data_IF_524708659221
#
_entry.id   IF_524708659221
#
_cell.length_a   1.000
_cell.length_b   1.000
_cell.length_c   1.000
_cell.angle_alpha   90.00
_cell.angle_beta   90.00
_cell.angle_gamma   90.00
#
_symmetry.space_group_name_H-M   'P 1'
#
loop_
_entity.id
_entity.type
_entity.pdbx_description
1 polymer ?
#
# COMPACT_ATOMS: atom_id res chain seq x y z
N UNK A 1 -14.32 -19.43 31.66
CA UNK A 1 -14.54 -19.91 30.00
C UNK A 1 -13.77 -18.58 29.19
N UNK A 2 -12.66 -19.30 28.44
CA UNK A 2 -11.59 -17.72 28.19
C UNK A 2 -12.66 -17.64 26.93
N UNK A 3 -13.10 -16.38 26.14
CA UNK A 3 -13.63 -15.51 25.34
C UNK A 3 -13.14 -15.94 24.14
N UNK A 4 -13.94 -16.36 22.48
CA UNK A 4 -13.79 -17.03 21.26
C UNK A 4 -12.01 -16.32 21.00
N UNK A 5 -11.51 -17.23 20.64
CA UNK A 5 -10.20 -17.09 20.04
C UNK A 5 -10.85 -15.89 18.51
N UNK A 6 -10.62 -15.13 18.51
CA UNK A 6 -10.43 -14.71 17.20
C UNK A 6 -9.30 -14.46 16.64
N UNK A 7 -8.97 -14.67 15.50
CA UNK A 7 -7.52 -15.22 14.85
C UNK A 7 -7.62 -13.57 13.52
N UNK A 8 -6.82 -13.39 14.24
CA UNK A 8 -6.72 -11.68 13.16
C UNK A 8 -6.21 -12.50 11.87
N UNK A 9 -6.64 -12.09 10.52
CA UNK A 9 -6.35 -12.47 9.04
C UNK A 9 -5.42 -11.31 9.03
N UNK A 10 -4.49 -11.88 7.95
CA UNK A 10 -3.41 -11.05 7.70
C UNK A 10 -3.60 -9.87 7.19
N UNK A 11 -3.03 -8.85 8.09
CA UNK A 11 -3.11 -7.44 7.70
C UNK A 11 -2.22 -7.04 6.51
N UNK A 12 -0.80 -7.88 5.83
CA UNK A 12 -0.52 -7.86 5.05
C UNK A 12 -0.34 -8.41 3.86
N UNK A 13 -0.61 -7.99 2.64
CA UNK A 13 -0.60 -9.16 1.48
C UNK A 13 1.04 -8.86 0.77
N UNK A 14 1.26 -10.98 1.21
CA UNK A 14 2.61 -10.82 0.70
C UNK A 14 2.28 -10.76 -0.83
N UNK A 15 1.71 -10.55 -1.36
CA UNK A 15 1.25 -9.86 -3.19
C UNK A 15 1.59 -8.86 -3.65
N UNK A 16 2.57 -8.65 -4.45
CA UNK A 16 2.78 -7.33 -4.85
C UNK A 16 1.69 -6.49 -5.89
N UNK A 17 1.42 -5.04 -6.03
CA UNK A 17 -0.02 -4.48 -6.44
C UNK A 17 -0.24 -5.41 -8.07
N UNK A 18 0.90 -5.29 -9.05
CA UNK A 18 0.84 -6.33 -10.02
C UNK A 18 0.77 -7.68 -9.92
N UNK A 19 0.32 -8.39 -9.26
CA UNK A 19 0.17 -9.82 -9.12
C UNK A 19 -2.03 -9.38 -8.70
N UNK A 20 -2.08 -8.31 -8.26
CA UNK A 20 -3.79 -8.15 -8.02
C UNK A 20 -4.23 -6.80 -8.95
N UNK A 21 -3.99 -6.00 -9.56
CA UNK A 21 -4.44 -4.88 -10.41
C UNK A 21 -3.56 -5.19 -12.21
N UNK A 22 -4.56 -5.31 -12.67
CA UNK A 22 -3.54 -5.52 -14.24
C UNK A 22 -3.51 -4.42 -14.42
N UNK A 23 -2.22 -4.36 -15.96
CA UNK A 23 -1.87 -3.11 -16.76
C UNK A 23 -3.02 -1.83 -17.00
N UNK A 24 -3.95 -2.75 -17.56
CA UNK A 24 -5.01 -1.87 -17.67
C UNK A 24 -5.90 -1.48 -16.98
N UNK A 25 -6.13 -1.50 -15.95
CA UNK A 25 -6.93 -1.15 -14.27
C UNK A 25 -6.85 -0.28 -14.39
N UNK A 26 -8.04 1.24 -14.57
CA UNK A 26 -8.07 2.76 -14.39
C UNK A 26 -7.46 2.64 -12.61
N UNK A 27 -7.40 1.87 -12.00
CA UNK A 27 -7.07 2.08 -10.38
C UNK A 27 -4.99 2.37 -10.72
N UNK A 28 -4.60 2.09 -11.64
CA UNK A 28 -3.16 2.35 -11.86
C UNK A 28 -2.77 3.44 -12.20
N UNK A 29 -3.85 4.22 -12.76
CA UNK A 29 -3.80 5.83 -12.34
C UNK A 29 -3.51 6.84 -10.88
N UNK A 30 -4.33 6.15 -9.83
CA UNK A 30 -3.89 6.29 -8.68
C UNK A 30 -2.28 6.22 -8.30
N UNK A 31 -1.97 4.84 -8.66
CA UNK A 31 -0.28 4.60 -8.47
C UNK A 31 0.32 6.09 -8.70
N UNK A 32 0.52 6.11 -9.80
CA UNK A 32 1.10 7.51 -10.61
C UNK A 32 0.81 8.81 -9.67
N UNK A 33 -0.35 9.04 -9.58
CA UNK A 33 -0.75 10.21 -8.91
C UNK A 33 -0.11 10.19 -7.42
N UNK A 34 -0.14 8.94 -6.45
CA UNK A 34 0.45 9.23 -5.44
C UNK A 34 1.92 8.89 -5.41
N UNK A 35 2.23 8.31 -6.43
CA UNK A 35 4.09 8.18 -6.69
C UNK A 35 4.35 9.70 -6.70
N UNK A 36 3.85 10.47 -7.74
CA UNK A 36 4.31 12.12 -7.94
C UNK A 36 3.88 12.81 -6.57
N UNK A 37 3.22 12.47 -6.05
CA UNK A 37 2.90 13.28 -4.75
C UNK A 37 3.97 13.06 -3.51
N UNK A 38 4.42 11.70 -3.30
CA UNK A 38 5.42 11.11 -2.51
C UNK A 38 6.64 11.41 -2.98
N UNK A 39 7.07 11.66 -4.42
CA UNK A 39 8.30 12.26 -4.90
C UNK A 39 8.53 13.76 -4.49
N UNK A 40 7.21 14.70 -4.27
CA UNK A 40 7.68 15.94 -4.01
C UNK A 40 7.59 15.99 -2.58
N UNK A 41 7.42 14.97 -1.76
CA UNK A 41 7.60 14.99 0.17
C UNK A 41 8.93 14.55 0.26
N UNK A 42 9.76 14.14 -0.53
CA UNK A 42 11.25 13.36 -0.66
C UNK A 42 12.01 14.06 -0.01
N UNK A 43 11.82 15.35 -0.26
CA UNK A 43 13.25 16.02 0.42
C UNK A 43 12.76 16.44 2.10
N UNK A 44 11.34 16.61 2.27
CA UNK A 44 11.06 16.73 3.43
C UNK A 44 10.83 15.55 4.56
N UNK A 45 10.78 14.30 3.86
CA UNK A 45 10.65 13.16 4.74
C UNK A 45 12.36 12.69 5.08
N UNK A 46 13.38 13.02 3.65
CA UNK A 46 15.57 13.22 3.93
C UNK A 46 15.55 13.92 5.21
N UNK A 47 14.85 14.95 5.39
CA UNK A 47 15.60 16.01 6.53
C UNK A 47 15.28 15.27 8.10
N UNK A 48 13.94 14.58 7.79
CA UNK A 48 13.40 13.74 8.94
C UNK A 48 14.49 12.35 9.68
N UNK A 49 14.90 11.95 8.82
CA UNK A 49 15.64 10.26 9.00
C UNK A 49 16.70 10.28 8.24
#
# INVERSE_FOLDING_TARGET
MRKTDVTQHFLYSYRSLEERIPDAHPLRKLRVLVDAILGNMNDDFQALY
#
